data_IF_964055896091
#
_entry.id   IF_964055896091
#
_cell.length_a   1.000
_cell.length_b   1.000
_cell.length_c   1.000
_cell.angle_alpha   90.00
_cell.angle_beta   90.00
_cell.angle_gamma   90.00
#
_symmetry.space_group_name_H-M   'P 1'
#
loop_
_entity.id
_entity.type
_entity.pdbx_description
1 polymer ?
#
# COMPACT_ATOMS: atom_id res chain seq x y z
N UNK A 1 -37.86 30.98 39.62
CA UNK A 1 -36.81 30.58 38.76
C UNK A 1 -38.06 29.84 37.76
N UNK A 2 -37.93 28.01 38.24
CA UNK A 2 -38.29 27.73 37.03
C UNK A 2 -39.79 27.59 36.58
N UNK A 3 -40.94 28.62 37.49
CA UNK A 3 -42.12 28.80 36.47
C UNK A 3 -41.64 29.79 35.37
N UNK A 4 -41.26 30.71 35.58
CA UNK A 4 -40.62 31.77 34.48
C UNK A 4 -40.13 31.06 33.57
N UNK A 5 -39.21 30.41 33.54
CA UNK A 5 -38.36 29.42 32.49
C UNK A 5 -39.52 28.76 31.54
N UNK A 6 -39.88 27.64 32.29
CA UNK A 6 -41.37 26.75 31.22
C UNK A 6 -42.08 28.26 30.63
N UNK A 7 -42.83 28.89 31.13
CA UNK A 7 -43.68 29.86 30.61
C UNK A 7 -42.59 30.77 29.13
N UNK A 8 -41.52 30.59 29.19
CA UNK A 8 -40.79 31.27 28.10
C UNK A 8 -40.57 30.67 27.09
N UNK A 9 -40.03 29.27 26.93
CA UNK A 9 -39.04 28.36 26.40
C UNK A 9 -39.87 26.68 26.79
N UNK A 10 -41.16 26.95 26.58
CA UNK A 10 -41.96 25.41 27.12
C UNK A 10 -41.28 24.46 26.53
N UNK A 11 -40.96 24.50 24.93
CA UNK A 11 -40.98 23.30 24.26
C UNK A 11 -39.48 23.10 23.68
N UNK A 12 -38.76 23.61 24.33
CA UNK A 12 -36.97 23.61 24.35
C UNK A 12 -36.40 23.52 25.71
N UNK A 13 -37.18 22.99 26.58
CA UNK A 13 -36.54 22.88 27.65
C UNK A 13 -36.73 21.60 28.03
N UNK A 14 -36.35 20.96 28.62
CA UNK A 14 -36.41 19.60 29.63
C UNK A 14 -35.96 19.92 31.29
N UNK A 15 -36.62 20.17 32.23
CA UNK A 15 -36.07 20.20 33.56
C UNK A 15 -36.14 18.53 33.81
N UNK A 16 -34.98 18.35 34.70
CA UNK A 16 -35.08 16.71 35.27
C UNK A 16 -34.12 17.45 36.59
N UNK A 17 -34.38 15.91 37.18
CA UNK A 17 -33.56 15.59 38.82
C UNK A 17 -32.74 14.66 38.30
N UNK A 18 -31.30 14.92 38.37
CA UNK A 18 -30.29 14.59 38.08
C UNK A 18 -29.47 14.20 38.90
N UNK A 19 -29.03 12.84 39.99
CA UNK A 19 -28.62 12.40 41.21
C UNK A 19 -27.81 13.24 42.47
N UNK A 20 -29.83 13.54 42.59
CA UNK A 20 -30.06 14.65 43.63
C UNK A 20 -29.81 16.07 43.18
N UNK A 21 -28.89 16.49 42.16
CA UNK A 21 -28.97 17.84 42.06
C UNK A 21 -30.91 18.26 41.38
N UNK A 22 -31.16 18.91 42.16
CA UNK A 22 -32.41 19.59 42.06
C UNK A 22 -32.26 21.09 40.68
N UNK A 23 -33.07 20.47 39.43
CA UNK A 23 -33.29 21.52 38.62
C UNK A 23 -31.96 21.74 37.41
N UNK A 24 -31.87 20.69 36.77
CA UNK A 24 -30.41 20.27 35.93
C UNK A 24 -31.80 20.88 34.56
N UNK A 25 -31.24 21.83 33.90
CA UNK A 25 -32.13 22.37 32.42
C UNK A 25 -31.15 21.85 31.41
N UNK A 26 -32.06 21.29 30.82
CA UNK A 26 -31.56 20.42 29.45
C UNK A 26 -32.02 21.17 28.23
N UNK A 27 -31.83 22.50 26.89
CA UNK A 27 -32.16 22.42 26.20
C UNK A 27 -32.03 21.91 24.82
N UNK A 28 -33.13 21.44 24.81
CA UNK A 28 -33.39 20.32 23.30
C UNK A 28 -32.72 20.75 22.34
N UNK A 29 -32.66 21.69 21.51
CA UNK A 29 -32.03 21.81 20.27
C UNK A 29 -30.50 21.72 20.99
N UNK A 30 -29.89 22.05 21.92
CA UNK A 30 -28.62 22.06 22.13
C UNK A 30 -27.97 20.58 22.81
N UNK A 31 -29.02 19.64 23.49
CA UNK A 31 -28.85 18.61 23.48
C UNK A 31 -28.97 17.63 22.16
N UNK A 32 -29.82 18.12 21.11
CA UNK A 32 -30.01 17.41 19.87
C UNK A 32 -28.45 17.89 19.18
N UNK A 33 -27.99 18.57 18.81
CA UNK A 33 -27.21 19.26 18.20
C UNK A 33 -26.23 18.22 18.61
N UNK A 34 -25.71 18.38 20.08
CA UNK A 34 -24.26 17.57 20.61
C UNK A 34 -24.57 15.98 20.25
N UNK A 35 -25.99 15.24 20.35
CA UNK A 35 -26.00 14.13 19.90
C UNK A 35 -25.91 13.79 18.59
N UNK A 36 -26.26 14.55 17.90
CA UNK A 36 -26.29 14.37 15.98
C UNK A 36 -24.72 14.69 15.43
N UNK A 37 -23.96 15.89 16.33
CA UNK A 37 -22.42 15.70 16.44
C UNK A 37 -21.86 14.47 16.61
N UNK A 38 -21.84 13.83 17.73
CA UNK A 38 -21.14 13.30 18.22
C UNK A 38 -21.92 11.80 17.70
N UNK A 39 -22.80 11.16 16.89
CA UNK A 39 -23.11 10.10 15.77
C UNK A 39 -22.49 10.65 14.83
N UNK A 40 -22.42 11.90 14.43
CA UNK A 40 -21.88 12.09 13.07
C UNK A 40 -20.34 11.73 13.08
N UNK A 41 -19.25 11.91 14.48
CA UNK A 41 -18.41 12.52 14.46
C UNK A 41 -17.89 10.37 14.53
N UNK A 42 -18.51 10.24 15.50
CA UNK A 42 -18.43 8.45 15.38
C UNK A 42 -18.62 7.81 13.85
N UNK A 43 -19.53 7.77 13.41
CA UNK A 43 -19.64 7.49 12.16
C UNK A 43 -18.57 7.53 11.39
N UNK A 44 -18.33 9.06 11.47
CA UNK A 44 -16.77 9.49 10.12
C UNK A 44 -15.54 8.46 11.11
N UNK A 45 -15.45 8.42 12.00
CA UNK A 45 -14.31 7.62 12.74
C UNK A 45 -14.31 6.58 12.59
N UNK A 46 -15.85 5.37 12.70
CA UNK A 46 -15.80 4.16 12.71
C UNK A 46 -15.45 4.26 11.00
N UNK A 47 -16.08 4.54 9.97
CA UNK A 47 -15.54 4.30 8.87
C UNK A 47 -14.41 4.77 8.41
N UNK A 48 -13.44 5.71 8.87
CA UNK A 48 -12.25 5.63 8.49
C UNK A 48 -11.39 4.69 9.02
N UNK A 49 -11.73 4.43 10.27
CA UNK A 49 -10.81 3.27 11.00
C UNK A 49 -11.34 1.45 10.11
N UNK A 50 -12.79 1.89 9.72
CA UNK A 50 -13.24 0.62 8.81
C UNK A 50 -11.96 0.42 7.47
N UNK A 51 -11.89 1.36 7.11
CA UNK A 51 -11.51 2.00 5.93
C UNK A 51 -9.78 1.23 6.14
N UNK A 52 -9.51 1.42 6.82
CA UNK A 52 -8.01 1.17 7.35
C UNK A 52 -7.99 0.08 7.22
N UNK A 53 -9.05 -0.63 8.05
CA UNK A 53 -8.89 -2.40 8.37
C UNK A 53 -9.39 -2.99 7.21
N UNK A 54 -9.82 -2.26 5.98
CA UNK A 54 -9.90 -3.50 4.59
C UNK A 54 -8.83 -3.07 4.18
N UNK A 55 -8.23 -2.33 3.86
CA UNK A 55 -6.86 -1.80 3.73
C UNK A 55 -5.49 -2.97 4.55
N UNK A 56 -5.87 -3.03 5.54
CA UNK A 56 -4.61 -4.00 6.40
C UNK A 56 -5.05 -5.12 5.58
N UNK A 57 -6.29 -5.65 5.54
CA UNK A 57 -6.43 -6.98 5.32
C UNK A 57 -6.15 -7.25 4.13
N UNK A 58 -6.54 -6.37 2.81
CA UNK A 58 -6.14 -6.62 1.59
C UNK A 58 -4.37 -6.71 1.77
N UNK A 59 -3.62 -6.14 2.17
CA UNK A 59 -2.69 -5.90 2.68
C UNK A 59 -1.74 -7.60 2.88
N UNK A 60 -2.77 -7.73 3.81
CA UNK A 60 -1.83 -9.37 4.54
C UNK A 60 -2.19 -10.49 3.58
N UNK A 61 -3.35 -10.50 2.91
CA UNK A 61 -4.06 -11.13 1.45
C UNK A 61 -2.94 -11.47 0.86
N UNK A 62 -2.22 -10.19 0.22
CA UNK A 62 -1.28 -10.00 -1.17
C UNK A 62 0.01 -10.53 -0.55
N UNK A 63 0.61 -10.20 1.15
CA UNK A 63 1.61 -10.55 1.23
C UNK A 63 1.44 -12.08 1.08
N UNK A 64 0.36 -12.85 1.66
CA UNK A 64 0.18 -14.06 1.62
C UNK A 64 0.56 -14.77 0.38
N UNK A 65 -0.01 -14.79 -0.18
CA UNK A 65 -0.03 -14.56 -2.17
C UNK A 65 1.55 -14.53 -2.66
N UNK A 66 2.17 -13.40 -2.17
CA UNK A 66 4.02 -13.65 -2.34
C UNK A 66 4.54 -14.16 -2.11
N UNK A 67 4.21 -15.27 -0.71
CA UNK A 67 4.81 -15.74 -0.02
C UNK A 67 4.48 -17.35 -0.71
N UNK A 68 3.43 -17.74 -1.12
CA UNK A 68 3.04 -19.08 -1.63
C UNK A 68 4.06 -19.07 -3.18
N UNK A 69 4.19 -18.09 -3.36
CA UNK A 69 4.96 -17.91 -5.22
C UNK A 69 5.88 -18.59 -5.22
N UNK A 70 6.72 -19.77 -6.13
CA UNK A 70 7.59 -20.33 -5.72
C UNK A 70 8.92 -19.89 -7.02
N UNK A 71 9.70 -19.17 -6.72
CA UNK A 71 10.77 -18.51 -7.33
C UNK A 71 12.13 -19.42 -7.32
N UNK A 72 12.13 -20.03 -8.48
CA UNK A 72 13.42 -20.52 -8.57
C UNK A 72 14.84 -19.67 -8.96
N UNK A 73 15.98 -19.78 -8.19
CA UNK A 73 17.12 -18.99 -8.57
C UNK A 73 18.12 -19.88 -9.26
N UNK A 74 17.66 -20.99 -9.56
CA UNK A 74 19.03 -21.76 -9.91
C UNK A 74 19.36 -21.33 -11.65
N UNK A 75 18.63 -20.26 -12.60
CA UNK A 75 18.83 -19.74 -13.62
C UNK A 75 18.69 -18.44 -13.18
N UNK A 76 19.62 -17.24 -13.92
CA UNK A 76 19.68 -15.92 -14.28
C UNK A 76 18.28 -16.19 -15.38
N UNK A 77 17.74 -15.13 -15.81
CA UNK A 77 16.72 -14.60 -16.98
C UNK A 77 17.34 -14.40 -18.21
N UNK A 78 17.31 -14.97 -19.35
CA UNK A 78 18.13 -14.87 -20.48
C UNK A 78 17.23 -13.29 -21.08
N UNK A 79 18.62 -12.38 -21.74
CA UNK A 79 18.28 -10.78 -22.13
C UNK A 79 16.72 -11.44 -23.33
N UNK A 80 16.29 -12.44 -23.88
CA UNK A 80 14.95 -12.65 -24.45
C UNK A 80 14.18 -12.71 -23.00
N UNK A 81 14.03 -13.62 -22.32
CA UNK A 81 13.30 -13.09 -20.66
C UNK A 81 12.99 -12.05 -20.45
N UNK A 82 14.40 -11.12 -20.25
CA UNK A 82 14.18 -9.43 -19.61
C UNK A 82 13.65 -8.52 -20.61
N UNK A 83 13.37 -9.02 -22.10
CA UNK A 83 12.44 -7.91 -22.86
C UNK A 83 10.80 -8.42 -22.77
N UNK A 84 10.56 -9.49 -22.20
CA UNK A 84 9.21 -10.07 -22.46
C UNK A 84 8.31 -9.39 -21.37
N UNK A 85 7.37 -8.73 -21.63
CA UNK A 85 6.23 -8.12 -20.93
C UNK A 85 5.29 -8.87 -19.76
N UNK A 86 5.19 -10.14 -20.73
CA UNK A 86 4.05 -11.31 -20.45
C UNK A 86 4.98 -12.23 -19.39
N UNK A 87 6.24 -12.33 -19.88
CA UNK A 87 6.63 -13.20 -18.53
C UNK A 87 7.19 -12.45 -17.25
N UNK A 88 7.81 -11.07 -17.35
CA UNK A 88 7.85 -10.04 -16.24
C UNK A 88 6.66 -9.77 -15.27
N UNK A 89 5.49 -9.96 -16.38
CA UNK A 89 4.51 -9.93 -15.24
C UNK A 89 4.10 -11.69 -14.74
N UNK A 90 4.24 -12.84 -15.05
CA UNK A 90 4.27 -14.20 -14.39
C UNK A 90 5.01 -14.45 -12.92
N UNK A 91 5.88 -13.04 -12.61
CA UNK A 91 7.32 -13.05 -11.48
C UNK A 91 5.70 -12.52 -10.30
N UNK A 92 4.79 -12.14 -10.56
CA UNK A 92 3.75 -10.87 -9.72
C UNK A 92 2.75 -12.17 -9.30
N UNK A 93 2.18 -12.06 -8.11
CA UNK A 93 1.11 -12.84 -7.98
C UNK A 93 -0.26 -11.64 -8.40
N UNK A 94 -1.12 -12.41 -9.21
CA UNK A 94 -2.09 -11.52 -9.69
C UNK A 94 -2.88 -10.81 -8.55
N UNK A 95 -2.99 -11.04 -7.30
CA UNK A 95 -3.63 -9.73 -6.41
C UNK A 95 -2.79 -8.74 -6.32
N UNK A 96 -1.31 -8.61 -6.41
CA UNK A 96 -0.31 -7.14 -6.30
C UNK A 96 -0.79 -6.59 -7.70
N UNK A 97 -0.99 -7.54 -9.05
CA UNK A 97 -1.17 -7.07 -10.06
C UNK A 97 -2.79 -6.39 -9.94
N UNK A 98 -3.58 -6.82 -9.32
CA UNK A 98 -5.51 -6.48 -9.56
C UNK A 98 -4.56 -4.93 -8.78
N UNK A 99 -4.01 -4.86 -7.87
CA UNK A 99 -4.05 -4.26 -6.58
C UNK A 99 -3.54 -2.63 -7.64
N UNK A 100 -1.90 -2.93 -7.92
CA UNK A 100 -1.82 -2.39 -9.05
C UNK A 100 -2.32 -1.47 -9.83
N UNK A 101 -2.79 -2.10 -10.89
CA UNK A 101 -3.88 -1.54 -11.41
C UNK A 101 -4.97 -0.57 -11.56
N UNK A 102 -5.60 -1.57 -10.04
CA UNK A 102 -6.65 -0.30 -9.18
C UNK A 102 -5.89 0.89 -9.30
N UNK A 103 -4.80 0.89 -8.50
CA UNK A 103 -4.22 2.12 -7.95
C UNK A 103 -3.85 2.89 -9.34
N UNK A 104 -3.06 3.01 -10.50
CA UNK A 104 -2.83 3.42 -11.42
C UNK A 104 -3.40 4.00 -12.80
N UNK A 105 -5.03 3.22 -12.57
CA UNK A 105 -6.38 3.50 -13.53
C UNK A 105 -6.23 3.83 -14.62
N UNK A 106 -5.53 3.43 -15.24
CA UNK A 106 -4.86 3.28 -16.85
C UNK A 106 -4.65 1.76 -17.32
N UNK A 107 -5.46 1.03 -18.54
CA UNK A 107 -5.61 0.11 -18.90
C UNK A 107 -4.48 -0.78 -19.84
N UNK A 108 -3.92 0.03 -20.37
CA UNK A 108 -2.81 0.00 -21.71
C UNK A 108 -1.31 0.07 -21.46
N UNK A 109 -1.12 1.44 -21.02
CA UNK A 109 0.38 1.76 -21.14
C UNK A 109 1.64 1.34 -19.73
N UNK A 110 0.50 0.74 -18.55
CA UNK A 110 1.51 0.40 -17.26
C UNK A 110 1.39 -0.81 -17.17
N UNK A 111 1.47 -1.73 -17.86
CA UNK A 111 2.11 -3.39 -17.54
C UNK A 111 3.79 -3.23 -17.29
N UNK A 112 4.45 -2.43 -17.87
CA UNK A 112 5.92 -2.72 -17.43
C UNK A 112 5.82 -1.87 -16.24
N UNK A 113 5.53 -0.93 -15.80
CA UNK A 113 5.54 -0.46 -14.70
C UNK A 113 5.01 -0.49 -13.31
N UNK A 114 3.79 -1.49 -13.82
CA UNK A 114 3.37 -2.16 -13.14
C UNK A 114 3.86 -3.41 -12.36
N UNK A 115 4.87 -3.84 -13.82
CA UNK A 115 5.83 -5.47 -13.71
C UNK A 115 6.84 -4.50 -12.59
N UNK A 116 7.40 -3.50 -13.30
CA UNK A 116 8.84 -2.83 -12.24
C UNK A 116 8.41 -2.51 -11.25
N UNK A 117 7.18 -1.58 -10.72
CA UNK A 117 6.99 -1.42 -9.32
C UNK A 117 6.76 -2.92 -8.58
N UNK A 118 6.09 -3.82 -8.86
CA UNK A 118 5.68 -5.05 -8.69
C UNK A 118 6.80 -5.49 -8.14
N UNK A 119 7.71 -5.74 -8.85
CA UNK A 119 8.87 -6.49 -9.08
C UNK A 119 9.49 -5.99 -7.63
N UNK A 120 10.12 -4.35 -7.92
CA UNK A 120 10.42 -4.04 -6.23
C UNK A 120 9.82 -4.10 -5.15
N UNK A 121 8.35 -4.24 -5.05
CA UNK A 121 7.91 -4.21 -4.16
C UNK A 121 7.42 -5.77 -3.54
N UNK A 122 7.41 -6.83 -4.29
CA UNK A 122 7.88 -7.75 -3.76
C UNK A 122 9.02 -7.99 -3.74
N UNK A 123 9.94 -8.14 -3.59
CA UNK A 123 11.38 -7.89 -3.52
C UNK A 123 11.51 -7.12 -1.75
N UNK A 124 10.78 -6.07 -1.79
CA UNK A 124 10.75 -5.54 -0.40
C UNK A 124 10.08 -6.46 0.46
N UNK A 125 9.06 -6.64 0.06
CA UNK A 125 8.08 -7.99 1.02
C UNK A 125 9.19 -9.58 1.29
N UNK A 126 9.56 -9.74 0.53
CA UNK A 126 10.51 -11.16 0.17
C UNK A 126 11.76 -10.72 0.11
N UNK A 127 12.90 -10.65 1.19
CA UNK A 127 14.25 -10.57 0.64
C UNK A 127 14.86 -11.86 0.07
N UNK A 128 15.54 -11.73 -0.84
CA UNK A 128 16.35 -12.58 -1.73
C UNK A 128 16.16 -14.00 -2.03
N UNK A 129 14.89 -13.88 -2.66
CA UNK A 129 13.99 -14.89 -2.78
C UNK A 129 14.17 -15.13 -4.41
N UNK A 130 13.24 -14.07 -4.87
CA UNK A 130 13.76 -13.38 -6.52
C UNK A 130 14.75 -12.60 -6.85
N UNK A 131 14.83 -12.98 -8.16
CA UNK A 131 15.91 -12.64 -9.11
C UNK A 131 14.88 -11.26 -9.75
N UNK A 132 15.11 -10.24 -9.31
CA UNK A 132 14.65 -9.17 -10.23
C UNK A 132 14.56 -8.95 -11.48
N UNK A 133 14.38 -9.32 -12.55
CA UNK A 133 14.93 -9.27 -14.11
C UNK A 133 14.84 -8.02 -14.36
N UNK A 134 13.91 -6.81 -14.33
CA UNK A 134 14.06 -5.17 -14.89
C UNK A 134 14.91 -4.91 -13.91
N UNK A 135 15.39 -5.12 -12.77
CA UNK A 135 16.12 -4.34 -11.97
C UNK A 135 18.04 -4.88 -12.08
N UNK A 136 18.00 -6.14 -12.60
CA UNK A 136 19.24 -6.61 -13.39
C UNK A 136 19.66 -5.78 -14.59
N UNK A 137 18.57 -5.64 -15.43
CA UNK A 137 18.54 -5.75 -16.79
C UNK A 137 19.30 -3.89 -16.78
N UNK A 138 18.61 -3.36 -15.56
CA UNK A 138 18.42 -1.41 -15.50
C UNK A 138 19.97 -1.63 -14.59
N UNK A 139 20.77 -2.60 -13.73
CA UNK A 139 22.02 -2.36 -13.02
C UNK A 139 23.19 -2.84 -14.35
N UNK A 140 22.86 -4.14 -15.36
CA UNK A 140 23.48 -4.24 -16.11
C UNK A 140 24.16 -3.30 -17.46
N UNK A 141 22.90 -2.45 -17.67
CA UNK A 141 22.77 -0.94 -18.62
C UNK A 141 23.50 0.10 -17.61
N UNK A 142 23.65 -0.18 -16.51
CA UNK A 142 23.98 0.97 -15.92
C UNK A 142 25.90 0.52 -15.91
N UNK A 143 25.80 -0.32 -15.31
CA UNK A 143 27.28 -0.80 -15.52
C UNK A 143 28.31 -0.72 -16.86
N UNK A 144 27.26 -1.13 -17.99
CA UNK A 144 27.62 -0.56 -19.39
C UNK A 144 28.00 0.78 -19.72
N UNK A 145 27.23 1.48 -19.35
CA UNK A 145 26.69 2.90 -19.74
C UNK A 145 27.94 3.94 -18.61
N UNK A 146 28.01 3.40 -17.56
CA UNK A 146 28.77 4.43 -17.13
C UNK A 146 29.77 3.71 -15.79
N UNK A 147 29.73 2.47 -15.60
CA UNK A 147 31.00 1.89 -14.54
C UNK A 147 30.90 2.38 -13.43
N UNK A 148 29.59 3.28 -12.71
CA UNK A 148 30.06 4.07 -11.38
C UNK A 148 29.06 3.46 -10.50
N UNK A 149 30.06 1.95 -9.85
CA UNK A 149 29.50 1.45 -8.79
C UNK A 149 28.75 1.55 -7.52
N UNK A 150 28.87 3.16 -7.57
CA UNK A 150 28.32 3.88 -6.26
C UNK A 150 27.13 4.17 -6.78
N UNK A 151 26.88 4.54 -7.87
CA UNK A 151 25.24 5.06 -8.56
C UNK A 151 24.49 3.20 -8.33
N UNK A 152 24.74 2.22 -8.59
CA UNK A 152 24.65 1.06 -8.37
C UNK A 152 24.23 0.94 -6.99
N UNK A 153 25.16 0.80 -6.34
CA UNK A 153 24.75 0.31 -4.87
C UNK A 153 23.71 1.71 -4.42
N UNK A 154 24.00 2.92 -4.58
CA UNK A 154 22.90 3.62 -4.57
C UNK A 154 21.35 3.65 -4.59
N UNK A 155 21.48 3.07 -6.33
CA UNK A 155 19.91 2.50 -6.93
C UNK A 155 19.32 0.95 -6.07
N UNK A 156 20.57 0.28 -5.50
CA UNK A 156 20.51 -0.78 -4.42
C UNK A 156 20.04 -0.77 -3.23
N UNK A 157 20.15 0.39 -2.62
CA UNK A 157 20.08 1.04 -1.52
C UNK A 157 18.35 1.52 -1.41
N UNK A 158 17.87 2.12 -2.70
CA UNK A 158 16.84 2.53 -2.43
C UNK A 158 15.95 1.63 -2.98
N UNK A 159 16.07 0.40 -3.25
CA UNK A 159 15.29 -1.48 -3.85
C UNK A 159 14.94 -0.97 -5.35
N UNK A 160 15.87 -0.23 -6.32
CA UNK A 160 15.26 0.10 -7.60
C UNK A 160 16.38 -0.25 -8.55
N UNK A 161 17.42 -1.36 -7.83
CA UNK A 161 18.17 -1.88 -8.59
C UNK A 161 19.37 -3.20 -8.07
N UNK A 162 19.11 -4.18 -8.43
CA UNK A 162 20.05 -5.62 -8.48
C UNK A 162 21.13 -5.24 -7.80
N UNK A 163 21.88 -5.67 -6.71
CA UNK A 163 22.51 -5.35 -6.26
C UNK A 163 24.33 -5.65 -7.38
N UNK A 164 25.49 -4.66 -7.21
CA UNK A 164 26.33 -4.84 -8.12
C UNK A 164 27.30 -6.39 -7.94
N UNK A 165 27.06 -6.87 -7.05
CA UNK A 165 27.39 -8.23 -6.97
C UNK A 165 26.80 -9.56 -7.63
N UNK A 166 25.24 -9.58 -7.98
CA UNK A 166 24.46 -10.08 -8.73
C UNK A 166 24.64 -9.84 -10.17
N UNK A 167 24.40 -8.37 -10.22
CA UNK A 167 25.02 -8.16 -12.10
C UNK A 167 26.33 -9.03 -12.15
N UNK A 168 27.26 -8.27 -11.58
CA UNK A 168 28.77 -9.52 -12.11
C UNK A 168 28.43 -10.71 -12.29
N UNK A 169 27.65 -11.97 -10.87
CA UNK A 169 26.97 -12.80 -11.50
C UNK A 169 26.26 -13.14 -12.67
N UNK A 170 25.17 -12.06 -13.11
CA UNK A 170 24.58 -11.98 -14.20
C UNK A 170 25.54 -12.10 -15.69
N UNK A 171 26.53 -11.03 -15.62
CA UNK A 171 27.27 -10.81 -16.65
C UNK A 171 28.36 -12.08 -16.74
N UNK A 172 28.70 -12.46 -15.69
CA UNK A 172 30.09 -13.66 -16.33
C UNK A 172 28.86 -15.40 -16.07
N UNK A 173 27.87 -15.45 -15.59
CA UNK A 173 27.09 -16.32 -16.42
C UNK A 173 26.76 -16.41 -17.88
N UNK A 174 25.95 -14.51 -18.00
CA UNK A 174 25.92 -14.39 -19.47
C UNK A 174 27.75 -15.08 -20.65
N UNK A 175 28.27 -14.10 -20.13
CA UNK A 175 29.65 -14.62 -20.74
C UNK A 175 30.25 -16.43 -21.27
N UNK A 176 29.66 -17.20 -20.16
CA UNK A 176 29.96 -18.84 -19.89
C UNK A 176 28.96 -19.27 -20.72
N UNK A 177 27.66 -18.17 -21.38
CA UNK A 177 26.60 -19.04 -22.00
C UNK A 177 26.79 -18.36 -23.58
N UNK A 178 28.11 -18.38 -24.12
CA UNK A 178 28.36 -18.34 -25.38
C UNK A 178 29.22 -18.78 -26.01
#
# INVERSE_FOLDING_TARGET
MKKKLMKTLDSDIVITNIQGKDSVVTIRMTAEKILHQFWKQRKESETSAEKFRIIHTAAKLILADVKDIQYSKDFYPTREVVGDLEENANYLPASLVLFLQALMNKKNETKLKTASIGQAVTQAMRRNILIPTLQIGLGVQLHHLHGFRALIDLLHSLGFCSSYHEVQCFEQCAASSQ
#
